data_IF_277898900633
#
_entry.id   IF_277898900633
#
_cell.length_a   1.000
_cell.length_b   1.000
_cell.length_c   1.000
_cell.angle_alpha   90.00
_cell.angle_beta   90.00
_cell.angle_gamma   90.00
#
_symmetry.space_group_name_H-M   'P 1'
#
loop_
_entity.id
_entity.type
_entity.pdbx_description
1 polymer ?
#
# COMPACT_ATOMS: atom_id res chain seq x y z
N UNK A 1 9.35 -7.50 8.17
CA UNK A 1 8.18 -6.97 7.81
C UNK A 1 9.17 -7.05 6.25
N UNK A 2 8.46 -7.83 5.19
CA UNK A 2 8.82 -8.51 3.82
C UNK A 2 7.79 -8.80 3.54
N UNK A 3 8.24 -9.07 1.87
CA UNK A 3 6.93 -9.86 0.67
C UNK A 3 7.34 -10.94 1.33
N UNK A 4 8.09 -12.21 1.78
CA UNK A 4 7.40 -13.43 2.37
C UNK A 4 5.87 -13.03 3.56
N UNK A 5 6.23 -11.85 4.32
CA UNK A 5 5.60 -11.59 5.27
C UNK A 5 3.81 -11.28 4.64
N UNK A 6 4.12 -10.04 3.47
CA UNK A 6 2.75 -10.19 2.92
C UNK A 6 2.40 -11.29 2.10
N UNK A 7 2.62 -11.82 1.61
CA UNK A 7 2.21 -13.19 0.98
C UNK A 7 1.91 -14.06 2.33
N UNK A 8 2.32 -14.41 3.02
CA UNK A 8 2.18 -15.58 4.07
C UNK A 8 0.31 -14.77 4.95
N UNK A 9 0.68 -13.21 5.27
CA UNK A 9 -0.81 -12.43 5.34
C UNK A 9 -1.85 -12.32 4.41
N UNK A 10 -1.53 -12.16 3.39
CA UNK A 10 -2.75 -12.81 2.16
C UNK A 10 -3.13 -13.79 2.20
N UNK A 11 -2.41 -14.86 1.99
CA UNK A 11 -3.02 -16.43 2.59
C UNK A 11 -4.32 -16.60 3.61
N UNK A 12 -3.66 -16.10 4.86
CA UNK A 12 -4.52 -16.16 6.43
C UNK A 12 -5.66 -15.18 5.44
N UNK A 13 -5.51 -14.14 5.43
CA UNK A 13 -7.05 -13.46 5.03
C UNK A 13 -7.56 -14.05 3.93
N UNK A 14 -7.34 -14.67 3.05
CA UNK A 14 -7.84 -14.86 1.73
C UNK A 14 -8.64 -16.17 2.51
N UNK A 15 -8.49 -16.57 3.38
CA UNK A 15 -9.19 -17.86 3.88
C UNK A 15 -10.29 -17.68 4.86
N UNK A 16 -10.41 -16.25 5.13
CA UNK A 16 -11.33 -15.42 6.02
C UNK A 16 -13.16 -15.85 5.70
N UNK A 17 -13.85 -16.20 6.13
CA UNK A 17 -15.13 -15.80 5.87
C UNK A 17 -15.30 -14.52 5.49
N UNK A 18 -16.18 -14.34 4.81
CA UNK A 18 -16.30 -12.44 4.14
C UNK A 18 -17.02 -11.43 4.98
N UNK A 19 -17.50 -11.89 6.11
CA UNK A 19 -17.79 -10.74 7.01
C UNK A 19 -16.49 -10.64 8.13
N UNK A 20 -15.44 -11.54 8.34
CA UNK A 20 -14.35 -11.09 9.02
C UNK A 20 -13.47 -10.47 7.51
N UNK A 21 -13.60 -10.85 6.32
CA UNK A 21 -12.84 -9.95 5.25
C UNK A 21 -12.75 -8.63 5.62
N UNK A 22 -14.21 -8.28 5.98
CA UNK A 22 -14.72 -6.79 5.95
C UNK A 22 -14.10 -5.95 6.88
N UNK A 23 -14.38 -6.68 7.95
CA UNK A 23 -13.62 -6.51 9.25
C UNK A 23 -12.46 -5.99 9.53
N UNK A 24 -11.25 -6.84 8.70
CA UNK A 24 -10.01 -6.88 8.43
C UNK A 24 -9.72 -5.68 7.53
N UNK A 25 -9.36 -5.55 6.50
CA UNK A 25 -10.27 -4.00 5.99
C UNK A 25 -10.20 -2.80 6.69
N UNK A 26 -11.52 -2.82 7.60
CA UNK A 26 -11.44 -1.88 8.63
C UNK A 26 -10.53 -1.32 9.34
N UNK A 27 -10.17 -2.39 9.89
CA UNK A 27 -8.60 -2.47 10.76
C UNK A 27 -6.86 -2.24 10.23
N UNK A 28 -7.23 -2.78 9.15
CA UNK A 28 -6.03 -2.03 8.15
C UNK A 28 -6.05 -0.77 7.94
N UNK A 29 -7.46 -0.40 7.22
CA UNK A 29 -7.38 1.14 7.38
C UNK A 29 -6.91 2.19 8.43
N UNK A 30 -7.61 1.47 9.65
CA UNK A 30 -7.58 2.01 11.05
C UNK A 30 -6.20 2.32 11.47
N UNK A 31 -5.18 1.56 10.92
CA UNK A 31 -3.78 1.49 10.98
C UNK A 31 -3.01 2.25 10.32
N UNK A 32 -3.69 3.14 9.46
CA UNK A 32 -2.93 4.30 8.22
C UNK A 32 -1.96 4.90 9.24
N UNK A 33 -3.07 5.58 10.25
CA UNK A 33 -2.38 6.76 10.46
C UNK A 33 -1.08 5.94 10.95
N UNK A 34 -0.71 5.52 11.68
CA UNK A 34 0.84 5.07 12.55
C UNK A 34 1.86 4.86 11.35
N UNK A 35 1.53 5.00 9.81
CA UNK A 35 2.45 4.86 8.90
C UNK A 35 2.90 6.12 8.19
N UNK A 36 1.94 7.44 8.72
CA UNK A 36 2.31 8.71 8.38
C UNK A 36 3.79 9.11 8.24
N UNK A 37 4.47 9.81 7.27
CA UNK A 37 6.06 10.37 7.16
C UNK A 37 6.54 11.16 8.53
N UNK A 38 7.29 10.62 8.94
CA UNK A 38 7.98 11.49 9.78
C UNK A 38 8.74 12.80 9.43
N UNK A 39 8.00 14.03 10.19
CA UNK A 39 8.32 15.28 9.56
C UNK A 39 9.77 15.46 9.58
N UNK A 40 10.88 14.88 10.26
CA UNK A 40 12.17 15.05 10.76
C UNK A 40 12.83 14.47 9.69
N UNK A 41 11.78 13.44 8.70
CA UNK A 41 13.06 12.89 8.16
C UNK A 41 13.06 13.11 6.99
N UNK A 42 13.98 13.18 5.75
CA UNK A 42 14.62 13.39 4.20
C UNK A 42 13.55 12.54 4.00
N UNK A 43 12.56 12.65 2.36
CA UNK A 43 11.89 11.69 1.52
C UNK A 43 12.72 12.06 0.31
N UNK A 44 13.08 11.42 -0.32
CA UNK A 44 13.56 11.35 -1.56
C UNK A 44 12.44 11.13 -2.57
N UNK A 45 11.22 11.36 -2.58
CA UNK A 45 9.82 10.97 -3.14
C UNK A 45 8.77 11.32 -2.38
N UNK A 46 8.12 12.11 -2.78
CA UNK A 46 6.90 12.50 -1.96
C UNK A 46 6.11 13.00 -3.19
N UNK A 47 5.36 11.53 -3.47
CA UNK A 47 4.02 11.36 -4.68
C UNK A 47 2.77 12.03 -3.69
N UNK A 48 2.34 12.92 -3.65
CA UNK A 48 1.19 13.40 -3.24
C UNK A 48 0.45 14.10 -4.33
N UNK A 49 -0.65 12.99 -4.40
CA UNK A 49 -2.07 13.33 -5.70
C UNK A 49 -3.07 13.35 -5.34
N UNK A 50 -4.73 13.78 -5.72
CA UNK A 50 -5.91 12.91 -5.77
C UNK A 50 -6.02 11.83 -6.31
N UNK A 51 -6.60 10.97 -5.64
CA UNK A 51 -6.68 9.62 -5.30
C UNK A 51 -7.80 9.77 -6.93
N UNK A 52 -7.84 9.04 -8.00
CA UNK A 52 -8.63 8.63 -9.34
C UNK A 52 -10.10 8.47 -8.62
N UNK A 53 -10.02 7.41 -7.75
CA UNK A 53 -11.35 6.78 -7.13
C UNK A 53 -12.10 7.72 -6.43
N UNK A 54 -10.96 8.87 -5.52
CA UNK A 54 -11.81 9.33 -4.05
C UNK A 54 -11.56 11.09 -4.65
N UNK A 55 -12.71 11.82 -4.03
CA UNK A 55 -12.04 13.08 -3.75
C UNK A 55 -11.12 14.14 -3.44
N UNK A 56 -10.50 12.54 -2.36
CA UNK A 56 -9.18 13.72 -1.40
C UNK A 56 -7.40 12.73 -1.69
N UNK A 57 -6.80 13.18 -1.37
CA UNK A 57 -5.36 13.12 -1.79
C UNK A 57 -4.55 11.65 -1.14
N UNK A 58 -3.90 11.00 -1.97
CA UNK A 58 -3.35 10.17 -1.08
C UNK A 58 -1.59 10.25 -1.43
N UNK A 59 -0.69 10.53 -0.27
CA UNK A 59 0.49 10.41 -0.41
C UNK A 59 1.70 9.46 -0.29
N UNK A 60 2.46 9.52 -1.13
CA UNK A 60 3.48 7.82 -0.82
C UNK A 60 4.47 8.56 -0.67
N UNK A 61 5.76 8.73 0.43
CA UNK A 61 6.71 8.24 0.75
C UNK A 61 7.54 7.77 0.75
N UNK A 62 8.95 8.25 0.24
CA UNK A 62 9.83 6.47 -0.31
C UNK A 62 11.23 7.46 -0.18
N UNK A 63 12.25 6.49 0.59
CA UNK A 63 13.40 7.03 0.94
C UNK A 63 14.15 5.87 0.76
N UNK A 64 16.06 6.06 0.57
CA UNK A 64 16.80 5.54 0.11
C UNK A 64 17.08 4.70 1.56
N UNK A 65 17.47 3.50 1.92
CA UNK A 65 18.13 3.20 3.03
C UNK A 65 19.06 1.74 2.68
N UNK A 66 20.37 2.30 3.85
CA UNK A 66 21.40 0.66 3.33
C UNK A 66 21.04 -0.60 3.36
N UNK A 67 19.26 -0.71 3.78
CA UNK A 67 18.65 -1.89 4.19
C UNK A 67 17.86 -2.05 3.08
N UNK A 68 17.02 -1.04 2.56
CA UNK A 68 16.00 -1.43 1.37
C UNK A 68 15.39 0.46 1.24
N UNK A 69 14.20 0.29 0.71
CA UNK A 69 13.54 1.44 1.14
C UNK A 69 12.54 1.46 2.13
N UNK A 70 12.77 3.00 2.56
CA UNK A 70 11.30 3.14 3.76
C UNK A 70 10.21 3.99 3.19
N UNK A 71 9.25 3.32 3.31
CA UNK A 71 8.13 3.73 3.07
C UNK A 71 7.09 4.23 3.98
N UNK A 72 6.18 5.42 3.58
CA UNK A 72 5.40 6.14 4.52
C UNK A 72 3.86 6.61 3.54
N UNK A 73 2.86 6.67 4.12
CA UNK A 73 1.87 6.86 3.79
C UNK A 73 1.11 8.06 4.57
N UNK A 74 0.29 8.91 3.88
CA UNK A 74 -0.89 9.93 4.46
C UNK A 74 -1.91 9.58 3.49
N UNK A 75 -3.30 10.05 4.15
CA UNK A 75 -4.25 9.95 2.87
C UNK A 75 -4.89 11.02 3.84
N UNK A 76 -6.09 11.93 2.99
CA UNK A 76 -6.93 12.59 3.12
C UNK A 76 -8.06 11.99 3.89
N UNK A 77 -9.49 12.48 4.61
CA UNK A 77 -10.15 11.77 5.64
C UNK A 77 -11.27 11.32 4.38
N UNK A 78 -11.32 12.02 2.75
CA UNK A 78 -11.92 11.20 1.94
C UNK A 78 -11.93 10.17 1.11
N UNK A 79 -10.59 9.22 1.45
CA UNK A 79 -10.09 8.19 0.99
C UNK A 79 -10.55 7.25 1.58
N UNK A 80 -11.30 6.26 0.56
CA UNK A 80 -12.29 5.56 0.58
C UNK A 80 -11.61 4.19 1.58
N UNK A 81 -12.37 3.23 2.33
CA UNK A 81 -11.42 2.38 3.28
C UNK A 81 -10.58 1.07 2.17
N UNK A 82 -11.20 0.82 1.53
CA UNK A 82 -10.26 -0.11 0.76
C UNK A 82 -9.30 0.17 0.30
N UNK A 83 -8.70 1.89 -0.13
CA UNK A 83 -8.01 2.40 -0.88
C UNK A 83 -6.54 2.22 0.97
N UNK A 84 -7.14 3.18 1.52
CA UNK A 84 -6.56 3.15 3.03
C UNK A 84 -6.17 1.65 3.51
N UNK A 85 -6.90 0.88 3.61
CA UNK A 85 -6.45 -0.59 3.94
C UNK A 85 -5.38 -1.16 2.98
N UNK A 86 -5.56 -1.27 1.44
CA UNK A 86 -4.61 -1.96 0.60
C UNK A 86 -3.16 -0.89 0.76
N UNK A 87 -3.30 0.23 1.22
CA UNK A 87 -2.18 1.05 1.22
C UNK A 87 -1.47 1.02 2.31
N UNK A 88 -2.28 0.51 3.76
CA UNK A 88 -1.84 0.66 5.05
C UNK A 88 -1.26 -0.52 4.66
N UNK A 89 -1.73 -2.10 4.26
CA UNK A 89 -0.73 -3.38 3.98
C UNK A 89 -0.12 -3.64 3.48
N UNK A 90 0.45 -2.98 2.27
CA UNK A 90 1.49 -2.41 1.32
C UNK A 90 2.71 -1.98 2.17
N UNK A 91 2.54 -0.58 2.60
CA UNK A 91 3.94 0.23 3.53
C UNK A 91 4.34 -1.01 4.73
N UNK A 92 2.87 -0.86 5.61
CA UNK A 92 3.81 -1.67 6.79
C UNK A 92 4.12 -3.58 6.35
N UNK A 93 4.05 -3.71 5.39
CA UNK A 93 5.01 -5.20 4.34
C UNK A 93 5.86 -5.16 3.86
N UNK A 94 5.81 -4.28 3.06
CA UNK A 94 7.06 -3.61 1.99
C UNK A 94 8.26 -2.87 2.63
N UNK A 95 7.79 -2.08 3.43
CA UNK A 95 8.86 -1.30 4.03
C UNK A 95 10.12 -2.39 4.46
N UNK A 96 11.06 -1.46 4.14
CA UNK A 96 12.55 -1.83 4.01
C UNK A 96 12.70 -2.96 2.94
N UNK A 97 12.19 -3.25 2.21
CA UNK A 97 12.62 -4.25 0.79
C UNK A 97 12.64 -3.32 0.29
N UNK A 98 13.09 -4.33 -1.24
CA UNK A 98 14.08 -3.85 -2.11
C UNK A 98 13.21 -3.43 -3.41
N UNK A 99 13.16 -2.45 -4.01
CA UNK A 99 12.61 -1.78 -5.28
C UNK A 99 12.16 -3.02 -6.17
N UNK A 100 13.17 -4.09 -6.24
CA UNK A 100 12.64 -5.04 -7.34
C UNK A 100 11.78 -5.51 -6.71
N UNK A 101 11.69 -6.31 -5.25
CA UNK A 101 10.69 -6.95 -4.65
C UNK A 101 9.17 -6.46 -4.72
N UNK A 102 9.73 -4.87 -4.43
CA UNK A 102 7.99 -4.36 -4.17
C UNK A 102 7.84 -4.21 -5.60
N UNK A 103 8.12 -4.03 -7.09
CA UNK A 103 7.73 -4.45 -7.86
C UNK A 103 7.24 -5.25 -8.36
N UNK A 104 7.58 -6.34 -8.08
CA UNK A 104 7.15 -7.67 -8.12
C UNK A 104 5.69 -8.25 -7.44
N UNK A 105 5.14 -7.44 -6.89
CA UNK A 105 3.92 -7.44 -5.98
C UNK A 105 2.71 -7.22 -7.21
N UNK A 106 1.54 -7.67 -7.29
CA UNK A 106 0.98 -7.79 -8.52
C UNK A 106 -0.84 -7.52 -7.47
N UNK A 107 -1.42 -6.92 -8.22
CA UNK A 107 -2.84 -6.70 -8.01
C UNK A 107 -3.61 -7.40 -7.72
N UNK A 108 -3.57 -8.64 -8.69
CA UNK A 108 -4.35 -10.08 -8.42
C UNK A 108 -3.90 -10.89 -6.99
N UNK A 109 -2.84 -10.53 -6.57
CA UNK A 109 -2.15 -11.03 -5.03
C UNK A 109 -2.86 -9.95 -3.96
N UNK A 110 -3.02 -8.88 -3.74
CA UNK A 110 -3.18 -7.79 -2.87
C UNK A 110 -5.54 -8.88 -3.41
N UNK A 111 -5.99 -8.46 -4.33
CA UNK A 111 -7.24 -9.02 -4.47
C UNK A 111 -8.02 -9.89 -3.60
N UNK A 112 -7.13 -10.93 -3.23
CA UNK A 112 -7.28 -12.10 -2.56
C UNK A 112 -7.91 -11.70 -1.39
N UNK A 113 -7.40 -10.63 -0.60
CA UNK A 113 -7.89 -10.27 0.67
C UNK A 113 -9.38 -9.02 0.57
N UNK A 114 -9.75 -9.24 -0.55
CA UNK A 114 -10.97 -8.74 -1.17
C UNK A 114 -11.88 -9.33 -0.93
N UNK A 115 -13.06 -9.27 -0.60
CA UNK A 115 -14.33 -10.28 -0.77
C UNK A 115 -15.05 -10.08 -2.45
N UNK A 116 -15.14 -10.79 -2.79
CA UNK A 116 -15.46 -11.31 -4.54
C UNK A 116 -16.93 -10.12 -4.48
N UNK A 117 -17.89 -9.96 -3.73
CA UNK A 117 -18.57 -9.39 -4.28
C UNK A 117 -18.75 -7.68 -4.32
N UNK A 118 -17.25 -7.38 -3.32
CA UNK A 118 -16.68 -6.23 -3.00
C UNK A 118 -15.40 -5.82 -4.56
N UNK A 119 -14.83 -6.84 -4.69
CA UNK A 119 -13.86 -6.92 -5.99
C UNK A 119 -14.50 -6.38 -7.11
N UNK A 120 -15.68 -7.21 -7.10
CA UNK A 120 -16.75 -6.89 -9.13
C UNK A 120 -16.89 -5.39 -8.75
N UNK A 121 -16.97 -4.24 -7.68
CA UNK A 121 -17.12 -3.16 -8.48
C UNK A 121 -15.78 -2.00 -7.82
N UNK A 122 -14.41 -2.95 -7.13
CA UNK A 122 -13.37 -2.04 -6.64
C UNK A 122 -12.31 -2.96 -7.72
N UNK A 123 -12.14 -3.53 -8.60
CA UNK A 123 -10.86 -3.76 -9.09
C UNK A 123 -9.88 -2.58 -9.95
N UNK A 124 -11.01 -1.62 -10.53
CA UNK A 124 -9.74 -0.44 -10.22
C UNK A 124 -9.22 0.24 -9.36
N UNK A 125 -9.38 -0.08 -8.33
CA UNK A 125 -9.11 0.26 -6.69
C UNK A 125 -8.17 -0.18 -6.52
N UNK A 126 -8.35 -1.86 -6.54
CA UNK A 126 -7.07 -2.74 -6.48
C UNK A 126 -5.53 -2.22 -7.09
N UNK A 127 -6.06 -2.42 -8.45
CA UNK A 127 -4.77 -2.39 -9.89
C UNK A 127 -4.37 -0.78 -9.15
N UNK A 128 -4.86 0.18 -8.70
CA UNK A 128 -4.54 1.81 -8.71
C UNK A 128 -3.82 1.69 -7.57
N UNK A 129 -3.92 1.24 -6.55
CA UNK A 129 -3.54 1.64 -5.52
C UNK A 129 -1.74 0.68 -5.16
N UNK A 130 -1.86 -0.32 -6.18
CA UNK A 130 -0.85 -1.29 -6.34
C UNK A 130 0.47 -0.19 -7.57
N UNK A 131 0.14 0.35 -8.51
CA UNK A 131 0.32 0.99 -9.21
C UNK A 131 0.63 2.35 -8.71
N UNK A 132 0.15 2.62 -7.87
CA UNK A 132 0.75 4.57 -7.51
C UNK A 132 2.27 4.24 -6.20
N UNK A 133 1.94 2.70 -6.07
CA UNK A 133 3.08 2.42 -4.70
C UNK A 133 4.28 2.17 -5.64
N UNK A 134 3.97 1.33 -6.50
CA UNK A 134 5.24 1.06 -7.76
C UNK A 134 5.81 2.14 -8.34
N UNK A 135 4.73 3.21 -8.96
CA UNK A 135 5.62 4.69 -9.55
C UNK A 135 6.17 5.50 -8.17
N UNK A 136 5.62 5.37 -7.40
CA UNK A 136 6.27 6.30 -6.19
C UNK A 136 7.84 5.99 -6.57
N UNK A 137 7.74 4.07 -5.68
CA UNK A 137 9.14 3.70 -5.62
C UNK A 137 10.03 3.57 -6.79
N UNK A 138 9.74 3.96 -8.28
CA UNK A 138 9.83 3.96 -9.61
C UNK A 138 10.49 5.42 -9.46
N UNK A 139 10.18 6.29 -9.01
CA UNK A 139 10.89 7.98 -8.96
C UNK A 139 12.23 7.93 -8.47
N UNK A 140 12.58 6.78 -7.52
CA UNK A 140 13.77 6.84 -6.95
C UNK A 140 15.31 7.16 -8.10
N UNK A 141 15.98 7.63 -7.56
CA UNK A 141 17.04 7.83 -8.66
C UNK A 141 17.84 6.60 -8.50
N UNK A 142 18.11 6.00 -9.64
CA UNK A 142 19.71 4.78 -9.78
C UNK A 142 20.37 4.60 -9.02
N UNK A 143 20.80 4.49 -7.77
CA UNK A 143 22.13 4.00 -7.47
C UNK A 143 23.86 4.01 -7.94
N UNK A 144 24.38 4.42 -7.51
CA UNK A 144 25.99 4.65 -8.32
C UNK A 144 26.15 4.74 -9.86
N UNK A 145 24.75 5.79 -10.69
CA UNK A 145 24.87 5.83 -12.11
C UNK A 145 25.67 7.44 -11.98
#
# INVERSE_FOLDING_TARGET
MSLASLEQTVQTLQALPRDAQITNLITLAGGLSKLAPDSTQHWDVRDVRQDLECADTVGLYVRRDPDGVRLAAEVGQEVTTLTKALTALMVQHLDGETPTAIASVTANQLSKIVPESLLRQRQNTVNYAVQRLQDAVGKLEPVGV
#
